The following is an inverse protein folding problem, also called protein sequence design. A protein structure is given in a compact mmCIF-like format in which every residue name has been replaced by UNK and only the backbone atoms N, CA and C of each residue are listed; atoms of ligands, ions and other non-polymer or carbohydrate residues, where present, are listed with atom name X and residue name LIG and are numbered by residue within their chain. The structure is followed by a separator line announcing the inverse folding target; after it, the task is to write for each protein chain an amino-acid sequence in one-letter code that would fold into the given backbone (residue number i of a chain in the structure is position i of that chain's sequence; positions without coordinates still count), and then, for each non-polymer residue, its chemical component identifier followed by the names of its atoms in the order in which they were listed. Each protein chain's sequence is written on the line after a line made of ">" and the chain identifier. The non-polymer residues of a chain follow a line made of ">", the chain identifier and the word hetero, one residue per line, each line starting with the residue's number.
data_IF_609929704624
#
_entry.id   IF_609929704624
#
_cell.length_a   1.000
_cell.length_b   1.000
_cell.length_c   1.000
_cell.angle_alpha   90.00
_cell.angle_beta   90.00
_cell.angle_gamma   90.00
#
_symmetry.space_group_name_H-M   'P 1'
#
loop_
_entity.id
_entity.type
_entity.pdbx_description
1 polymer ?
#
# COMPACT_ATOMS: atom_id res chain seq x y z
N UNK A 1 5.61 -8.80 -10.30
CA UNK A 1 6.64 -7.83 -10.28
C UNK A 1 7.27 -7.30 -8.85
N UNK A 2 8.10 -6.72 -8.76
CA UNK A 2 8.83 -6.36 -7.43
C UNK A 2 8.41 -5.08 -7.20
N UNK A 3 8.24 -5.22 -5.74
CA UNK A 3 8.08 -3.21 -5.39
C UNK A 3 8.83 -2.92 -4.00
N UNK A 4 9.16 -1.93 -3.57
CA UNK A 4 9.70 -2.02 -2.01
C UNK A 4 8.15 -1.68 -1.00
N UNK A 5 8.03 -2.35 -0.13
CA UNK A 5 7.13 -1.79 0.90
C UNK A 5 7.85 -1.73 2.26
N UNK A 6 7.27 -0.83 2.97
CA UNK A 6 8.21 -0.61 4.32
C UNK A 6 9.43 -0.62 4.09
N UNK A 7 10.26 -0.23 3.12
CA UNK A 7 11.31 -0.44 3.08
C UNK A 7 12.28 -1.79 2.72
N UNK A 8 11.30 -3.10 2.49
CA UNK A 8 11.43 -3.96 1.96
C UNK A 8 11.19 -4.72 0.75
N UNK A 9 12.19 -5.56 0.38
CA UNK A 9 11.82 -5.80 -1.39
C UNK A 9 10.55 -7.06 -1.30
N UNK A 10 9.20 -6.53 -1.53
CA UNK A 10 8.70 -7.68 -2.19
C UNK A 10 8.08 -7.96 -3.08
N UNK A 11 8.04 -9.59 -3.25
CA UNK A 11 6.87 -9.87 -4.55
C UNK A 11 5.71 -9.70 -4.43
N UNK A 12 4.88 -9.24 -5.80
CA UNK A 12 3.64 -8.84 -5.57
C UNK A 12 3.87 -9.36 -7.38
N UNK A 13 1.90 -9.72 -7.24
CA UNK A 13 1.22 -9.98 -9.00
C UNK A 13 1.80 -8.90 -9.76
N UNK A 14 1.71 -9.10 -11.09
CA UNK A 14 1.49 -7.55 -11.76
C UNK A 14 0.07 -7.07 -12.07
N UNK A 15 0.40 -5.59 -12.19
CA UNK A 15 -0.29 -5.24 -11.56
C UNK A 15 -1.59 -5.47 -10.65
N UNK A 16 -1.29 -5.62 -9.28
CA UNK A 16 -1.64 -5.16 -8.15
C UNK A 16 -2.71 -4.62 -7.82
N UNK A 17 -3.61 -4.26 -7.49
CA UNK A 17 -3.94 -2.79 -6.85
C UNK A 17 -3.70 -2.21 -5.50
N UNK A 18 -3.67 -1.42 -5.19
CA UNK A 18 -3.97 -1.49 -3.35
C UNK A 18 -4.31 -2.05 -2.33
N UNK A 19 -6.03 -1.99 -3.04
CA UNK A 19 -6.74 -2.96 -1.94
C UNK A 19 -6.16 -4.13 -1.92
N UNK A 20 -5.80 -4.81 -3.24
CA UNK A 20 -5.45 -6.16 -2.85
C UNK A 20 -4.49 -6.24 -2.58
N UNK A 21 -3.45 -5.67 -2.78
CA UNK A 21 -2.10 -5.54 -1.34
C UNK A 21 -2.94 -5.46 0.27
N UNK A 22 -3.30 -4.53 0.42
CA UNK A 22 -3.82 -4.81 2.00
C UNK A 22 -4.49 -5.47 2.50
N UNK A 23 -5.46 -6.21 1.40
CA UNK A 23 -6.15 -7.67 1.83
C UNK A 23 -5.28 -8.38 1.86
N UNK A 24 -4.15 -8.84 1.01
CA UNK A 24 -3.33 -10.03 1.26
C UNK A 24 -2.18 -9.93 2.14
N UNK A 25 -2.04 -8.47 2.77
CA UNK A 25 -1.75 -8.15 3.75
C UNK A 25 -2.42 -8.52 5.38
N UNK A 26 -3.48 -8.82 5.23
CA UNK A 26 -4.46 -8.81 6.38
C UNK A 26 -4.84 -7.39 6.91
N UNK A 27 -4.82 -6.20 6.26
CA UNK A 27 -4.60 -5.10 7.23
C UNK A 27 -5.92 -4.47 7.31
N UNK A 28 -7.13 -4.82 6.40
CA UNK A 28 -8.10 -4.79 6.60
C UNK A 28 -8.62 -3.30 6.50
N UNK A 29 -9.70 -3.03 7.43
CA UNK A 29 -10.05 -1.34 7.20
C UNK A 29 -9.37 -1.05 8.48
N UNK A 30 -8.26 -1.32 8.95
CA UNK A 30 -7.33 -0.38 10.23
C UNK A 30 -7.28 1.02 9.18
N UNK A 31 -7.29 2.04 10.08
CA UNK A 31 -6.96 3.59 10.29
C UNK A 31 -6.08 3.62 9.90
N UNK A 32 -5.35 3.38 8.33
CA UNK A 32 -3.87 3.10 7.47
C UNK A 32 -3.90 4.48 6.73
N UNK A 33 -2.96 4.79 6.56
CA UNK A 33 -2.57 5.85 5.54
C UNK A 33 -1.32 5.14 4.50
N UNK A 34 -1.68 5.06 3.49
CA UNK A 34 -0.58 5.04 2.42
C UNK A 34 0.24 5.77 1.54
N UNK A 35 1.55 5.94 1.41
CA UNK A 35 2.27 6.11 0.19
C UNK A 35 2.59 5.72 -0.73
N UNK A 36 2.67 6.18 -1.95
CA UNK A 36 3.31 5.40 -3.40
C UNK A 36 4.32 6.55 -3.54
N UNK A 37 5.51 6.12 -3.78
CA UNK A 37 6.53 7.47 -4.32
C UNK A 37 6.54 8.54 -3.83
N UNK A 38 6.73 8.69 -2.05
CA UNK A 38 6.05 9.75 -1.27
C UNK A 38 5.10 10.54 -1.68
N UNK A 39 3.95 10.00 -2.07
CA UNK A 39 2.40 10.63 -2.61
C UNK A 39 1.57 9.74 -1.72
N UNK A 40 0.68 10.70 -1.00
CA UNK A 40 0.01 9.82 -0.62
C UNK A 40 -1.49 9.55 -0.96
N UNK A 41 -2.05 8.18 -0.90
CA UNK A 41 -2.64 7.74 -2.16
C UNK A 41 -4.33 7.46 -1.09
N UNK A 42 -5.12 8.64 -1.52
CA UNK A 42 -6.41 8.35 -0.93
C UNK A 42 -7.22 7.23 -0.72
N UNK A 43 -7.61 6.60 0.13
CA UNK A 43 -8.31 5.47 0.35
C UNK A 43 -9.52 5.33 -0.68
N UNK A 44 -10.00 6.00 -1.53
CA UNK A 44 -10.95 5.76 -2.19
C UNK A 44 -10.60 6.13 -3.57
N UNK A 45 -9.47 5.81 -3.76
CA UNK A 45 -8.29 5.45 -5.17
C UNK A 45 -8.04 4.07 -4.59
N UNK A 46 -8.09 3.45 -3.57
CA UNK A 46 -7.29 1.93 -3.14
C UNK A 46 -7.45 0.91 -4.55
N UNK A 47 -8.66 0.88 -4.84
CA UNK A 47 -9.23 -0.04 -5.89
C UNK A 47 -8.79 0.15 -7.44
N UNK A 48 -8.56 1.70 -7.12
CA UNK A 48 -8.01 1.89 -9.04
C UNK A 48 -6.18 2.27 -9.01
N UNK A 49 -6.03 2.40 -7.63
CA UNK A 49 -4.51 2.78 -7.88
C UNK A 49 -3.85 1.14 -8.28
N UNK A 50 -3.30 1.01 -9.08
CA UNK A 50 -2.12 -0.20 -9.97
C UNK A 50 -0.83 0.29 -9.34
N UNK A 51 -0.31 -0.98 -8.81
CA UNK A 51 1.00 -0.68 -8.16
C UNK A 51 1.59 -0.84 -9.67
N UNK A 52 3.12 -0.07 -9.41
CA UNK A 52 3.87 -0.79 -10.72
C UNK A 52 5.55 -1.39 -10.28
N UNK A 53 6.04 -1.94 -11.02
CA UNK A 53 7.43 -2.31 -10.80
C UNK A 53 8.66 -1.34 -10.24
N UNK A 54 9.08 -1.18 -8.96
CA UNK A 54 10.01 -0.57 -8.19
C UNK A 54 9.31 0.63 -7.38
N UNK A 55 7.59 0.81 -7.50
CA UNK A 55 7.14 1.24 -6.40
C UNK A 55 7.84 1.27 -4.70
N UNK A 56 7.39 2.41 -3.96
CA UNK A 56 7.95 2.70 -2.88
C UNK A 56 6.80 2.95 -2.16
N UNK A 57 6.23 1.63 -1.28
CA UNK A 57 4.96 1.63 -0.63
C UNK A 57 5.27 2.14 0.54
N UNK A 58 4.72 2.94 1.39
CA UNK A 58 4.68 3.04 3.06
C UNK A 58 3.27 3.00 3.20
N UNK A 59 3.03 1.94 4.42
CA UNK A 59 2.01 1.89 4.79
C UNK A 59 2.06 1.98 6.77
N UNK A 60 1.55 3.47 7.13
CA UNK A 60 1.35 3.85 8.04
C UNK A 60 0.12 3.62 8.84
N UNK A 61 0.16 3.06 10.33
CA UNK A 61 -0.87 3.12 10.77
C UNK A 61 -0.82 4.39 12.04
N UNK A 62 -1.95 4.51 11.94
CA UNK A 62 -2.23 5.69 12.42
C UNK A 62 -2.31 5.36 14.29
N UNK A 63 -1.48 5.49 14.92
CA UNK A 63 -1.15 5.61 16.59
C UNK A 63 -2.71 6.73 16.86
N UNK A 64 -3.90 6.45 17.52
CA UNK A 64 -4.80 6.85 17.86
C UNK A 64 -4.35 7.20 19.58
N UNK A 65 -3.55 8.81 19.13
CA UNK A 65 -3.38 9.52 20.78
C UNK A 65 -4.68 9.91 21.44
N UNK A 66 -5.27 9.38 22.24
CA UNK A 66 -6.25 9.69 23.36
C UNK A 66 -5.26 10.61 24.31
#
# INVERSE_FOLDING_TARGET
>A
MQIILNGAATEVADALTMAELIEQLELGTRRLAVEVNAELVPRSRFSEHRLAPQDQVEIIHAVGGG
#
